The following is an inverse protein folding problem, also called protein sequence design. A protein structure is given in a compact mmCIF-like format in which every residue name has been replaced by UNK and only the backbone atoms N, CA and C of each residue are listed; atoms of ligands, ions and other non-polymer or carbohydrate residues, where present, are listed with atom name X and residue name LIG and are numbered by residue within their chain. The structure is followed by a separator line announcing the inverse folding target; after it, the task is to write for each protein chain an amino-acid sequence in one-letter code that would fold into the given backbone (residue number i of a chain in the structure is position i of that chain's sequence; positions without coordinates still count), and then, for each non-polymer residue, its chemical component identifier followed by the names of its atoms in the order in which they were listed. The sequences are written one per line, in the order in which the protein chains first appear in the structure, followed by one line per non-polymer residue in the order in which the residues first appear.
data_IF_998840919124
#
_entry.id   IF_998840919124
#
_cell.length_a   1.000
_cell.length_b   1.000
_cell.length_c   1.000
_cell.angle_alpha   90.00
_cell.angle_beta   90.00
_cell.angle_gamma   90.00
#
_symmetry.space_group_name_H-M   'P 1'
#
loop_
_entity.id
_entity.type
_entity.pdbx_description
1 polymer ?
#
# COMPACT_ATOMS: atom_id res chain seq x y z
N UNK A 1 20.93 -8.84 4.76
CA UNK A 1 20.64 -9.75 4.32
C UNK A 1 21.13 -10.92 3.44
N UNK A 2 22.00 -11.91 3.55
CA UNK A 2 23.11 -12.76 2.95
C UNK A 2 21.93 -13.30 1.89
N UNK A 3 22.19 -13.11 0.21
CA UNK A 3 22.00 -13.62 -0.65
C UNK A 3 21.11 -15.43 -0.34
N UNK A 4 20.68 -15.85 -0.67
CA UNK A 4 19.99 -17.31 -0.35
C UNK A 4 20.17 -18.14 -1.63
N UNK A 5 21.60 -19.22 -1.36
CA UNK A 5 22.00 -19.70 -2.65
C UNK A 5 21.70 -20.41 -3.77
N UNK A 6 20.14 -20.92 -2.76
CA UNK A 6 19.28 -21.61 -4.03
C UNK A 6 18.49 -20.55 -4.76
N UNK A 7 18.15 -19.80 -4.49
CA UNK A 7 17.18 -18.66 -5.31
C UNK A 7 18.53 -17.68 -6.56
N UNK A 8 17.73 -17.27 -7.69
CA UNK A 8 18.20 -16.68 -8.90
C UNK A 8 18.48 -15.15 -8.00
N UNK A 9 19.17 -14.28 -8.84
CA UNK A 9 19.40 -13.02 -8.65
C UNK A 9 17.83 -12.24 -8.48
N UNK A 10 16.89 -12.43 -9.64
CA UNK A 10 15.76 -12.27 -9.76
C UNK A 10 14.58 -12.04 -8.78
N UNK A 11 14.54 -13.93 -8.39
CA UNK A 11 13.53 -14.67 -7.38
C UNK A 11 14.06 -13.83 -5.75
N UNK A 12 15.66 -13.96 -5.82
CA UNK A 12 15.87 -12.81 -4.66
C UNK A 12 15.32 -11.12 -4.28
N UNK A 13 15.50 -10.62 -5.36
CA UNK A 13 14.82 -8.93 -5.45
C UNK A 13 13.27 -9.37 -5.44
N UNK A 14 12.45 -10.35 -6.07
CA UNK A 14 11.27 -10.63 -5.58
C UNK A 14 11.14 -10.85 -4.31
N UNK A 15 11.36 -11.80 -3.80
CA UNK A 15 11.09 -11.87 -2.27
C UNK A 15 11.64 -10.77 -1.60
N UNK A 16 12.35 -10.35 -1.74
CA UNK A 16 13.17 -8.91 -0.91
C UNK A 16 11.47 -7.99 -0.73
N UNK A 17 11.34 -8.06 -2.07
CA UNK A 17 10.09 -6.91 -2.67
C UNK A 17 8.50 -7.22 -1.73
N UNK A 18 8.66 -8.47 -1.83
CA UNK A 18 7.53 -9.17 -1.32
C UNK A 18 7.86 -8.95 -0.13
N UNK A 19 8.27 -9.10 0.72
CA UNK A 19 8.94 -8.88 2.05
C UNK A 19 8.50 -7.14 3.09
N UNK A 20 9.16 -6.81 2.20
CA UNK A 20 9.19 -5.13 2.69
C UNK A 20 8.57 -4.26 1.76
N UNK A 21 7.70 -3.00 3.10
CA UNK A 21 7.01 -1.97 2.64
C UNK A 21 7.21 -1.13 3.32
N UNK A 22 7.96 0.04 2.83
CA UNK A 22 8.22 1.28 4.24
C UNK A 22 9.49 1.34 4.78
N UNK A 23 9.98 1.01 4.38
CA UNK A 23 11.44 0.82 5.49
C UNK A 23 11.55 1.91 6.12
N UNK A 24 11.87 2.99 5.27
CA UNK A 24 12.13 4.46 5.72
C UNK A 24 11.14 5.49 6.07
N UNK A 25 10.02 4.21 6.55
CA UNK A 25 8.78 5.61 6.95
C UNK A 25 8.42 5.29 8.24
N UNK A 26 7.56 5.48 9.08
CA UNK A 26 7.51 5.41 10.45
C UNK A 26 6.74 4.19 10.52
N UNK A 27 6.19 3.95 9.99
CA UNK A 27 5.24 2.23 10.14
C UNK A 27 5.94 1.40 8.68
N UNK A 28 7.10 0.74 8.99
CA UNK A 28 7.54 -0.73 8.10
C UNK A 28 6.71 -1.76 8.39
N UNK A 29 6.70 -2.07 7.28
CA UNK A 29 6.26 -3.48 7.26
C UNK A 29 7.36 -4.85 7.15
N UNK A 30 6.81 -5.28 7.48
CA UNK A 30 8.30 -6.89 7.10
C UNK A 30 7.73 -8.10 6.91
N UNK A 31 7.08 -8.89 6.20
CA UNK A 31 6.66 -10.32 6.25
C UNK A 31 7.41 -11.48 6.32
N UNK A 32 7.31 -12.16 7.30
CA UNK A 32 8.14 -13.51 8.12
C UNK A 32 7.48 -14.71 7.03
N UNK A 33 8.76 -15.66 6.93
CA UNK A 33 8.03 -16.68 6.29
C UNK A 33 7.45 -17.73 6.18
N UNK A 34 6.76 -17.29 8.05
CA UNK A 34 4.81 -17.88 7.96
C UNK A 34 4.10 -17.41 7.47
N UNK A 35 4.79 -15.97 7.58
CA UNK A 35 3.08 -14.89 6.78
C UNK A 35 3.29 -15.30 5.02
N UNK A 36 4.71 -15.05 4.41
CA UNK A 36 4.50 -15.91 3.46
C UNK A 36 4.18 -16.96 2.29
N UNK A 37 4.45 -18.33 3.24
CA UNK A 37 4.02 -19.31 3.36
C UNK A 37 2.38 -19.73 3.50
N UNK A 38 1.57 -19.11 4.62
CA UNK A 38 0.16 -18.91 4.67
C UNK A 38 -0.48 -18.43 3.26
N UNK A 39 0.43 -17.11 2.95
CA UNK A 39 0.01 -16.12 1.26
C UNK A 39 0.16 -17.75 0.51
N UNK A 40 1.17 -18.34 0.21
CA UNK A 40 1.11 -18.83 -0.73
C UNK A 40 0.23 -20.21 -0.69
N UNK A 41 -0.16 -20.90 0.52
CA UNK A 41 -1.71 -21.64 1.05
C UNK A 41 -2.20 -21.10 0.37
N UNK A 42 -3.08 -19.89 0.52
CA UNK A 42 -4.26 -19.40 0.09
C UNK A 42 -4.03 -19.54 -1.68
N UNK A 43 -3.37 -18.99 -2.16
CA UNK A 43 -2.82 -19.00 -4.03
C UNK A 43 -2.85 -20.40 -4.27
N UNK A 44 -2.10 -21.46 -3.44
CA UNK A 44 -2.39 -22.82 -3.52
C UNK A 44 -3.92 -23.33 -3.31
N UNK A 45 -4.85 -22.86 -2.52
CA UNK A 45 -5.84 -23.58 -2.54
C UNK A 45 -7.18 -22.93 -3.35
N UNK A 46 -6.52 -21.16 -4.05
CA UNK A 46 -7.45 -21.15 -4.74
C UNK A 46 -7.40 -21.35 -6.77
N UNK A 47 -6.22 -21.93 -6.85
CA UNK A 47 -5.77 -22.43 -7.93
C UNK A 47 -5.96 -24.35 -8.04
N UNK A 48 -7.08 -24.58 -6.87
CA UNK A 48 -6.72 -26.13 -6.38
C UNK A 48 -5.53 -27.14 -6.35
N UNK A 49 -4.89 -26.74 -5.92
CA UNK A 49 -3.02 -27.63 -5.53
C UNK A 49 -3.16 -28.11 -4.09
N UNK A 50 -3.99 -27.96 -3.54
CA UNK A 50 -4.00 -28.16 -1.98
C UNK A 50 -3.05 -28.53 -1.61
N UNK A 51 -2.22 -30.19 -2.33
CA UNK A 51 -1.68 -31.42 -1.86
C UNK A 51 -0.39 -30.64 -1.93
N UNK A 52 -0.10 -29.41 -2.76
CA UNK A 52 1.33 -28.75 -2.20
C UNK A 52 1.48 -27.77 -0.83
N UNK A 53 0.34 -27.85 -0.71
CA UNK A 53 0.40 -26.45 0.57
C UNK A 53 1.12 -27.99 1.93
N UNK A 54 1.43 -27.62 2.89
CA UNK A 54 3.05 -27.53 3.90
C UNK A 54 1.77 -28.09 4.90
N UNK A 55 1.73 -29.04 5.52
CA UNK A 55 0.89 -30.14 6.31
C UNK A 55 1.08 -29.44 7.93
N UNK A 56 2.13 -28.70 7.82
CA UNK A 56 1.75 -27.57 9.20
C UNK A 56 1.02 -26.23 9.09
N UNK A 57 0.64 -25.90 8.10
CA UNK A 57 -0.20 -24.89 7.53
C UNK A 57 -1.80 -25.37 7.11
N UNK A 58 -2.20 -25.37 8.59
CA UNK A 58 -4.01 -25.53 8.47
C UNK A 58 -4.84 -23.96 7.91
N UNK A 59 -5.37 -24.86 6.67
CA UNK A 59 -6.22 -23.68 5.85
C UNK A 59 -7.75 -23.89 6.12
N UNK A 60 -8.43 -23.35 6.55
CA UNK A 60 -9.51 -23.25 6.63
C UNK A 60 -10.39 -23.79 5.47
N UNK A 61 -11.60 -24.57 5.40
CA UNK A 61 -11.99 -24.72 4.07
C UNK A 61 -12.47 -24.04 3.18
N UNK A 62 -12.52 -24.03 2.51
CA UNK A 62 -12.65 -23.09 1.26
C UNK A 62 -12.78 -21.55 1.58
N UNK A 63 -11.85 -20.66 2.56
CA UNK A 63 -11.36 -19.78 3.08
C UNK A 63 -10.34 -19.08 1.27
N UNK A 64 -11.47 -18.01 0.89
CA UNK A 64 -10.36 -17.25 0.35
C UNK A 64 -9.71 -16.02 1.84
N UNK A 65 -8.98 -15.13 1.03
CA UNK A 65 -8.10 -14.56 1.21
C UNK A 65 -8.29 -13.02 2.23
N UNK A 66 -9.88 -12.72 1.55
CA UNK A 66 -10.49 -11.67 2.69
C UNK A 66 -11.33 -12.26 3.96
N UNK A 67 -11.97 -14.12 3.92
CA UNK A 67 -12.38 -14.50 4.53
C UNK A 67 -11.50 -14.72 5.93
N UNK A 68 -10.76 -14.61 6.12
CA UNK A 68 -9.24 -14.75 7.08
C UNK A 68 -8.79 -13.35 7.79
N UNK A 69 -8.97 -13.38 9.03
CA UNK A 69 -8.59 -12.40 9.98
C UNK A 69 -6.73 -12.21 9.50
N UNK A 70 -6.70 -11.06 9.27
CA UNK A 70 -5.15 -10.47 9.32
C UNK A 70 -4.00 -11.45 10.26
N UNK A 71 -5.06 -11.62 11.74
CA UNK A 71 -3.90 -12.44 12.48
C UNK A 71 -3.90 -13.67 12.09
N UNK A 72 -4.32 -14.36 11.47
CA UNK A 72 -4.33 -15.72 10.90
C UNK A 72 -2.82 -15.83 10.22
N UNK A 73 -2.43 -14.95 9.27
CA UNK A 73 -1.92 -14.64 8.65
C UNK A 73 -0.17 -14.77 8.97
N UNK A 74 -0.38 -13.48 10.65
CA UNK A 74 1.09 -13.19 11.19
C UNK A 74 0.91 -14.46 12.33
N UNK A 75 0.57 -15.90 12.61
CA UNK A 75 0.12 -16.73 13.49
C UNK A 75 1.87 -17.73 12.56
N UNK A 76 2.71 -17.63 13.69
CA UNK A 76 3.93 -18.49 13.62
C UNK A 76 3.83 -19.72 12.98
N UNK A 77 4.88 -20.37 12.28
CA UNK A 77 4.32 -21.65 11.43
C UNK A 77 5.99 -22.30 11.77
N UNK A 78 5.76 -23.07 13.00
CA UNK A 78 6.83 -23.83 13.32
C UNK A 78 7.83 -24.63 12.33
N UNK A 79 9.53 -24.12 12.04
CA UNK A 79 10.10 -25.48 11.02
C UNK A 79 9.77 -24.91 9.64
N UNK A 80 8.72 -23.79 9.32
CA UNK A 80 8.65 -23.71 8.08
C UNK A 80 9.73 -23.05 7.03
N UNK A 81 10.23 -23.55 6.36
CA UNK A 81 11.27 -22.98 5.31
C UNK A 81 10.69 -22.65 3.82
N UNK A 82 10.43 -21.60 3.75
CA UNK A 82 9.41 -20.69 2.69
C UNK A 82 10.17 -20.82 1.59
N UNK A 83 11.54 -21.24 1.01
CA UNK A 83 12.16 -21.18 -0.14
C UNK A 83 11.82 -22.42 -0.77
N UNK A 84 12.11 -23.54 -0.18
CA UNK A 84 11.71 -25.11 -1.10
C UNK A 84 9.97 -24.43 -1.36
N UNK A 85 9.25 -24.26 -0.69
CA UNK A 85 7.74 -24.03 -1.32
C UNK A 85 7.54 -23.11 -2.23
N UNK A 86 8.32 -21.98 -1.82
CA UNK A 86 7.89 -20.93 -3.42
C UNK A 86 9.02 -21.32 -4.42
N UNK A 87 9.55 -22.22 -4.45
CA UNK A 87 10.40 -22.65 -5.77
C UNK A 87 9.84 -24.12 -6.42
N UNK A 88 9.20 -24.48 -5.39
CA UNK A 88 7.81 -26.07 -5.94
C UNK A 88 7.01 -25.09 -6.58
N UNK A 89 6.19 -24.42 -6.02
CA UNK A 89 5.20 -23.58 -6.82
C UNK A 89 5.56 -22.84 -7.48
N UNK A 90 6.76 -22.11 -8.33
CA UNK A 90 7.40 -21.77 -9.23
C UNK A 90 7.62 -22.52 -10.64
N UNK A 91 7.84 -23.97 -10.21
CA UNK A 91 8.02 -24.78 -10.78
C UNK A 91 6.49 -25.72 -11.59
N UNK A 92 5.31 -26.01 -10.11
CA UNK A 92 4.14 -26.64 -10.75
C UNK A 92 2.72 -25.55 -10.62
N UNK A 93 2.94 -24.67 -10.16
CA UNK A 93 1.65 -23.86 -10.88
C UNK A 93 1.67 -22.23 -11.80
N UNK A 94 0.65 -22.52 -12.44
CA UNK A 94 0.97 -22.20 -13.72
C UNK A 94 0.38 -20.44 -12.95
N UNK A 95 1.56 -19.17 -13.26
CA UNK A 95 1.52 -17.78 -13.09
C UNK A 95 1.27 -17.47 -11.69
N UNK A 96 2.27 -18.30 -10.92
CA UNK A 96 2.00 -18.18 -9.32
C UNK A 96 3.20 -17.10 -9.27
N UNK A 97 4.24 -16.75 -9.94
CA UNK A 97 4.69 -15.78 -9.10
C UNK A 97 3.99 -14.21 -9.65
N UNK A 98 3.10 -13.99 -10.88
CA UNK A 98 1.91 -13.25 -10.81
C UNK A 98 0.90 -12.91 -9.55
N UNK A 99 0.66 -13.89 -9.62
CA UNK A 99 -0.39 -14.08 -7.98
C UNK A 99 0.30 -13.76 -6.55
N UNK A 100 1.71 -14.03 -6.49
CA UNK A 100 2.12 -14.66 -5.36
C UNK A 100 2.65 -12.88 -5.12
N UNK A 101 3.14 -11.91 -6.21
CA UNK A 101 3.42 -10.28 -6.18
C UNK A 101 2.36 -10.05 -5.60
N UNK A 102 1.18 -10.02 -6.71
CA UNK A 102 -0.33 -9.01 -6.35
C UNK A 102 -0.78 -9.52 -5.24
N UNK A 103 -1.17 -10.48 -4.21
CA UNK A 103 -1.52 -11.17 -3.14
C UNK A 103 -0.41 -10.41 -1.88
N UNK A 104 0.86 -10.14 -2.22
CA UNK A 104 1.82 -9.56 -1.56
C UNK A 104 1.30 -8.49 -1.66
N UNK A 105 1.79 -7.60 -2.42
CA UNK A 105 1.44 -6.33 -2.64
C UNK A 105 -0.05 -5.80 -1.71
N UNK A 106 -1.42 -6.21 -1.68
CA UNK A 106 -2.75 -6.53 -1.25
C UNK A 106 -2.30 -6.47 -0.06
N UNK A 107 -1.60 -7.61 0.49
CA UNK A 107 -1.16 -7.91 1.88
C UNK A 107 -0.48 -7.17 3.15
N UNK A 108 0.71 -6.68 2.13
CA UNK A 108 1.60 -5.23 3.14
C UNK A 108 0.80 -4.45 3.01
N UNK A 109 -0.14 -3.61 2.42
CA UNK A 109 -1.34 -2.45 2.33
C UNK A 109 -2.14 -2.60 3.31
N UNK A 110 -2.82 -4.33 3.67
CA UNK A 110 -3.75 -4.32 4.29
C UNK A 110 -3.02 -4.12 5.88
N UNK A 111 -1.71 -4.96 5.86
CA UNK A 111 -0.88 -4.93 7.48
C UNK A 111 -0.28 -3.59 7.45
N UNK A 112 0.14 -2.65 6.66
CA UNK A 112 0.61 -1.34 7.30
C UNK A 112 -0.54 -0.63 7.46
N UNK A 113 -2.45 -0.39 6.98
CA UNK A 113 -3.21 0.15 7.58
C UNK A 113 -3.65 -0.60 8.55
N UNK A 114 -3.98 -1.66 9.12
CA UNK A 114 -3.38 -2.60 10.38
C UNK A 114 -3.06 -1.63 11.07
N UNK A 115 -1.34 -1.33 11.18
CA UNK A 115 -0.90 -0.62 11.94
C UNK A 115 -0.77 0.96 12.29
N UNK A 116 -1.62 1.69 10.91
CA UNK A 116 -1.96 2.87 11.08
C UNK A 116 -3.61 3.02 12.44
N UNK A 117 -4.56 2.23 12.05
CA UNK A 117 -5.14 2.34 12.92
C UNK A 117 -4.82 2.11 14.40
N UNK A 118 -3.69 1.33 14.53
CA UNK A 118 -3.33 0.58 15.73
C UNK A 118 -2.77 1.95 16.52
N UNK A 119 -1.70 2.76 15.50
CA UNK A 119 -0.47 3.94 16.13
C UNK A 119 -1.31 5.11 15.54
N UNK A 120 -2.79 5.81 15.24
CA UNK A 120 -2.89 7.07 14.64
C UNK A 120 -3.20 7.83 16.05
N UNK A 121 -2.33 8.73 16.29
CA UNK A 121 -2.48 9.73 17.46
C UNK A 121 -4.39 10.71 17.12
N UNK A 122 -5.04 10.89 18.68
CA UNK A 122 -5.52 11.88 18.35
C UNK A 122 -4.95 13.20 18.05
N UNK A 123 -5.57 14.41 17.21
CA UNK A 123 -4.83 15.13 16.52
C UNK A 123 -4.79 16.54 18.07
N UNK A 124 -3.88 17.44 17.57
CA UNK A 124 -3.38 18.33 18.51
C UNK A 124 -4.26 19.64 18.40
N UNK A 125 -4.63 20.18 19.36
CA UNK A 125 -5.58 21.79 19.42
C UNK A 125 -5.23 22.26 18.26
N UNK A 126 -3.68 22.83 18.06
CA UNK A 126 -2.58 23.51 16.81
C UNK A 126 -3.39 23.10 15.79
N UNK A 127 -3.90 21.51 15.62
CA UNK A 127 -4.78 20.74 14.10
C UNK A 127 -5.91 21.37 14.31
N UNK A 128 -6.32 21.87 14.92
CA UNK A 128 -8.40 21.68 14.94
C UNK A 128 -8.72 23.24 15.81
N UNK A 129 -7.49 24.25 16.17
CA UNK A 129 -8.08 25.40 16.04
C UNK A 129 -8.25 26.14 14.86
N UNK A 130 -8.04 26.19 13.97
CA UNK A 130 -8.48 27.10 13.12
C UNK A 130 -9.80 26.91 12.60
N UNK A 131 -10.47 25.35 12.78
CA UNK A 131 -11.66 25.31 12.43
C UNK A 131 -12.88 25.46 13.50
N UNK A 132 -12.03 25.39 14.63
CA UNK A 132 -12.87 25.88 16.29
C UNK A 132 -13.50 27.33 15.98
N UNK A 133 -12.85 27.87 15.15
CA UNK A 133 -13.08 29.59 15.63
C UNK A 133 -14.39 29.96 14.32
N UNK A 134 -14.66 29.05 13.41
CA UNK A 134 -15.80 28.90 12.44
C UNK A 134 -17.51 28.48 13.88
N UNK A 135 -17.16 27.51 14.46
CA UNK A 135 -17.76 26.70 15.02
C UNK A 135 -18.05 27.73 16.96
N UNK A 136 -17.22 28.67 17.23
CA UNK A 136 -16.83 29.10 18.22
C UNK A 136 -18.14 30.06 18.93
N UNK A 137 -18.92 30.05 20.10
CA UNK A 137 -20.04 30.96 20.53
C UNK A 137 -21.37 30.46 20.20
N UNK A 138 -21.68 29.27 18.81
CA UNK A 138 -22.45 28.84 18.60
C UNK A 138 -22.96 27.52 19.35
N UNK A 139 -21.62 26.52 19.98
CA UNK A 139 -22.01 25.68 20.92
C UNK A 139 -21.27 25.72 21.53
N UNK A 140 -21.33 24.74 23.21
CA UNK A 140 -20.44 25.10 24.28
C UNK A 140 -19.25 24.56 24.02
N UNK A 141 -17.76 25.48 24.55
CA UNK A 141 -16.88 24.81 24.63
C UNK A 141 -16.31 23.85 24.44
N UNK A 142 -16.76 22.71 25.41
CA UNK A 142 -16.06 21.65 25.73
C UNK A 142 -16.68 20.73 24.72
N UNK A 143 -17.97 21.16 24.05
CA UNK A 143 -19.09 20.22 22.83
C UNK A 143 -17.76 20.44 21.61
N UNK A 144 -17.68 21.69 21.51
CA UNK A 144 -16.70 22.18 20.38
C UNK A 144 -15.16 21.43 20.33
N UNK A 145 -14.90 21.46 21.44
CA UNK A 145 -13.21 20.78 21.21
C UNK A 145 -13.34 19.60 21.46
N UNK A 146 -13.98 18.75 21.50
CA UNK A 146 -14.47 17.23 21.49
C UNK A 146 -14.64 16.68 20.05
N UNK A 147 -16.02 17.80 19.72
CA UNK A 147 -16.56 17.23 17.89
C UNK A 147 -15.62 17.75 17.39
N UNK A 148 -14.32 18.41 17.02
CA UNK A 148 -13.26 18.86 16.28
C UNK A 148 -12.23 17.72 16.42
N UNK A 149 -12.24 17.11 17.39
CA UNK A 149 -11.11 16.19 17.69
C UNK A 149 -11.60 14.85 16.89
N UNK A 150 -12.57 14.51 17.20
CA UNK A 150 -13.25 13.42 16.42
C UNK A 150 -13.40 13.74 15.03
N UNK A 151 -13.68 14.36 14.62
CA UNK A 151 -13.85 15.63 13.29
C UNK A 151 -12.70 15.17 12.67
N UNK A 152 -11.70 15.73 12.85
CA UNK A 152 -10.26 15.57 12.57
C UNK A 152 -10.03 14.45 12.38
N UNK A 153 -10.06 13.83 13.76
CA UNK A 153 -9.88 11.88 13.73
C UNK A 153 -9.73 11.13 12.85
N UNK A 154 -10.94 11.05 12.73
CA UNK A 154 -11.98 10.10 11.37
C UNK A 154 -11.50 10.99 10.46
N UNK A 155 -11.58 12.19 9.99
CA UNK A 155 -10.67 12.77 8.76
C UNK A 155 -9.41 12.45 8.52
N UNK A 156 -8.88 11.75 9.59
CA UNK A 156 -7.08 11.67 9.17
C UNK A 156 -7.17 9.72 8.93
N UNK A 157 -8.11 9.13 9.73
CA UNK A 157 -8.46 7.58 9.49
C UNK A 157 -8.60 7.45 7.80
N UNK A 158 -9.38 8.01 7.55
CA UNK A 158 -10.06 8.31 5.98
C UNK A 158 -9.03 8.33 5.37
N UNK A 159 -8.03 9.79 4.82
CA UNK A 159 -7.31 9.81 4.45
C UNK A 159 -6.23 9.05 4.07
N UNK A 160 -6.02 8.15 4.95
CA UNK A 160 -4.76 7.55 5.53
C UNK A 160 -5.57 5.90 4.75
N UNK A 161 -7.10 5.87 4.88
CA UNK A 161 -7.39 4.61 4.17
C UNK A 161 -7.30 5.07 2.56
N UNK A 162 -7.63 5.82 2.07
CA UNK A 162 -7.64 6.56 0.78
C UNK A 162 -6.19 7.09 0.12
N UNK A 163 -5.22 7.10 0.64
CA UNK A 163 -3.32 6.77 0.56
C UNK A 163 -3.47 5.47 0.29
N UNK A 164 -3.46 4.34 1.20
CA UNK A 164 -3.31 3.63 0.87
C UNK A 164 -3.75 2.65 -0.15
N UNK A 165 -4.73 2.59 -0.63
CA UNK A 165 -5.95 2.75 -1.60
C UNK A 165 -5.29 3.08 -2.95
N UNK A 166 -5.03 4.16 -3.03
CA UNK A 166 -4.29 4.86 -4.22
C UNK A 166 -3.27 4.56 -4.41
N UNK A 167 -2.36 3.83 -3.76
CA UNK A 167 -1.12 3.26 -3.73
C UNK A 167 -0.97 2.05 -4.40
N UNK A 168 -2.16 1.43 -4.42
CA UNK A 168 -2.41 -0.11 -5.07
C UNK A 168 -3.06 -0.03 -6.14
N UNK A 169 -4.00 1.34 -6.21
CA UNK A 169 -4.84 0.85 -7.06
C UNK A 169 -4.18 1.87 -8.71
N UNK A 170 -3.17 3.07 -7.95
CA UNK A 170 -2.83 3.73 -9.42
C UNK A 170 -1.89 3.18 -10.11
N UNK A 171 -0.84 2.06 -9.77
CA UNK A 171 0.05 1.53 -10.82
C UNK A 171 -0.98 0.33 -11.33
N UNK A 172 -1.93 -0.15 -11.21
CA UNK A 172 -3.00 -0.89 -12.08
C UNK A 172 -3.74 -0.20 -13.00
N UNK A 173 -4.34 1.13 -12.81
CA UNK A 173 -4.69 1.50 -13.70
C UNK A 173 -3.65 2.52 -14.59
N UNK A 174 -2.65 2.68 -14.06
CA UNK A 174 -1.81 3.31 -15.11
C UNK A 174 -1.46 2.03 -16.54
N UNK A 175 -1.19 0.76 -15.32
CA UNK A 175 -0.93 -0.69 -16.67
C UNK A 175 -1.61 -0.98 -17.32
N UNK A 176 -3.25 -0.61 -16.91
CA UNK A 176 -4.47 -1.40 -17.83
C UNK A 176 -4.32 -0.19 -18.69
N UNK A 177 -3.83 0.97 -18.71
CA UNK A 177 -3.66 2.01 -19.72
C UNK A 177 -3.03 1.80 -21.10
N UNK A 178 -1.93 1.27 -20.36
CA UNK A 178 -0.99 1.13 -21.04
C UNK A 178 0.10 2.16 -20.71
N UNK A 179 -0.06 2.65 -19.65
CA UNK A 179 1.03 3.84 -19.47
C UNK A 179 1.73 3.91 -18.51
N UNK A 180 2.86 4.86 -19.15
CA UNK A 180 4.76 4.92 -18.04
C UNK A 180 4.41 5.69 -16.83
N UNK A 181 5.05 5.14 -15.66
CA UNK A 181 5.23 5.84 -14.59
C UNK A 181 6.17 6.82 -14.23
N UNK A 182 5.77 8.29 -14.24
CA UNK A 182 6.62 9.39 -13.84
C UNK A 182 7.13 9.81 -12.21
N UNK A 183 7.93 9.53 -12.01
CA UNK A 183 8.11 10.41 -10.56
C UNK A 183 8.78 11.98 -11.19
N UNK A 184 8.50 12.70 -10.35
CA UNK A 184 8.88 14.00 -10.55
C UNK A 184 10.49 14.26 -11.39
N UNK A 185 11.41 13.95 -10.28
CA UNK A 185 13.14 13.42 -10.78
C UNK A 185 12.90 13.08 -12.50
N UNK A 186 12.44 12.71 -12.64
CA UNK A 186 12.95 11.70 -14.67
C UNK A 186 11.52 12.48 -15.49
N UNK A 187 10.88 13.18 -14.66
CA UNK A 187 9.27 13.03 -15.41
C UNK A 187 9.39 14.05 -16.83
N UNK A 188 8.48 13.59 -17.80
CA UNK A 188 8.86 14.60 -19.30
C UNK A 188 8.43 15.56 -19.07
N UNK A 189 7.00 15.55 -18.15
CA UNK A 189 6.20 16.70 -18.61
C UNK A 189 7.49 17.88 -17.04
N UNK A 190 7.00 19.21 -17.91
CA UNK A 190 8.05 19.85 -17.20
C UNK A 190 6.76 20.90 -16.23
N UNK A 191 7.30 21.60 -15.06
CA UNK A 191 6.44 22.65 -14.11
C UNK A 191 7.04 23.75 -15.40
N UNK A 192 5.65 24.92 -15.45
CA UNK A 192 5.82 26.14 -15.75
C UNK A 192 6.10 26.88 -15.11
N UNK A 193 6.45 27.07 -13.68
CA UNK A 193 7.29 27.93 -12.91
C UNK A 193 8.87 27.68 -13.10
N UNK A 194 9.13 26.90 -13.44
CA UNK A 194 10.32 26.02 -13.04
C UNK A 194 10.74 24.51 -14.40
N UNK A 195 11.18 24.75 -15.66
CA UNK A 195 11.15 24.10 -16.55
C UNK A 195 12.57 23.10 -16.65
N UNK A 196 13.55 23.05 -15.52
CA UNK A 196 14.21 22.42 -15.13
C UNK A 196 13.74 20.94 -13.92
N UNK A 197 12.58 21.14 -13.68
CA UNK A 197 11.95 20.35 -12.35
C UNK A 197 10.88 19.84 -13.36
N UNK A 198 11.09 18.56 -13.68
CA UNK A 198 9.45 17.48 -13.88
C UNK A 198 8.40 17.70 -12.48
N UNK A 199 7.25 17.57 -13.45
CA UNK A 199 6.22 17.28 -12.72
C UNK A 199 5.70 15.91 -12.58
N UNK A 200 5.30 15.45 -11.22
CA UNK A 200 4.87 14.16 -10.85
C UNK A 200 3.83 13.85 -11.50
N UNK A 201 3.65 12.91 -12.82
CA UNK A 201 2.29 12.43 -13.25
C UNK A 201 2.15 10.71 -13.15
N UNK A 202 1.26 10.31 -12.86
CA UNK A 202 0.59 9.06 -12.56
C UNK A 202 1.13 8.27 -13.40
N UNK A 203 0.37 8.69 -15.01
CA UNK A 203 1.29 7.65 -16.25
C UNK A 203 1.14 8.93 -17.54
N UNK A 204 1.97 8.51 -18.53
CA UNK A 204 1.34 9.18 -19.91
C UNK A 204 1.22 7.58 -20.83
N UNK A 205 0.36 8.05 -21.65
CA UNK A 205 -0.17 7.28 -22.82
C UNK A 205 -0.50 8.61 -23.50
N UNK A 206 0.57 7.77 -24.97
CA UNK A 206 0.67 8.70 -25.80
C UNK A 206 1.64 10.06 -25.68
N UNK A 207 1.00 11.03 -25.71
CA UNK A 207 0.95 12.02 -25.63
C UNK A 207 0.00 13.50 -24.16
N UNK A 208 -0.48 12.14 -23.88
CA UNK A 208 -1.75 12.55 -22.76
C UNK A 208 -0.63 12.23 -21.18
N UNK A 209 -0.88 12.93 -20.46
CA UNK A 209 -0.23 12.73 -19.07
C UNK A 209 -1.78 12.83 -18.03
N UNK A 210 -1.31 11.57 -17.18
CA UNK A 210 -2.87 11.12 -16.31
C UNK A 210 -2.69 11.59 -15.34
N UNK A 211 -3.57 11.96 -14.35
CA UNK A 211 -3.24 12.14 -12.84
C UNK A 211 -4.95 11.87 -12.28
N UNK A 212 -4.28 10.36 -11.42
CA UNK A 212 -5.46 10.00 -10.67
C UNK A 212 -5.88 10.37 -9.43
N UNK A 213 -6.96 10.99 -9.33
CA UNK A 213 -7.33 11.69 -8.24
C UNK A 213 -8.20 10.53 -7.27
N UNK A 214 -7.81 9.40 -6.58
CA UNK A 214 -8.41 8.68 -5.61
C UNK A 214 -8.32 9.11 -4.08
N UNK A 215 -8.11 10.58 -3.67
CA UNK A 215 -8.42 11.19 -2.99
C UNK A 215 -9.06 12.43 -2.70
N UNK A 216 -10.36 13.10 -1.93
CA UNK A 216 -11.27 13.85 -2.22
C UNK A 216 -10.45 15.42 -1.61
N UNK A 217 -9.60 15.18 -0.37
CA UNK A 217 -9.17 15.87 0.01
C UNK A 217 -7.54 15.78 0.49
N UNK A 218 -6.97 17.53 0.77
CA UNK A 218 -6.17 17.65 1.40
C UNK A 218 -5.47 17.07 2.75
N UNK A 219 -4.63 16.16 2.59
CA UNK A 219 -3.81 15.37 3.91
C UNK A 219 -2.66 17.18 4.38
N UNK A 220 -3.46 17.04 5.70
CA UNK A 220 -2.61 18.64 6.35
C UNK A 220 -0.82 18.33 6.28
N UNK A 221 -0.35 16.88 5.89
CA UNK A 221 1.22 16.61 5.90
C UNK A 221 1.69 17.48 5.25
N UNK A 222 1.80 18.33 4.30
CA UNK A 222 2.12 19.06 2.98
C UNK A 222 2.31 17.58 2.06
N UNK A 223 2.78 16.97 1.98
CA UNK A 223 2.81 15.93 1.27
C UNK A 223 1.82 15.98 -0.07
N UNK A 224 0.65 16.46 0.03
CA UNK A 224 -0.29 16.73 -0.93
C UNK A 224 0.21 17.21 -2.53
N UNK A 225 0.44 16.88 -3.60
CA UNK A 225 0.13 17.32 -4.63
C UNK A 225 -0.60 18.24 -5.24
N UNK A 226 -0.23 18.97 -4.32
CA UNK A 226 -0.96 20.54 -4.28
C UNK A 226 -0.61 21.13 -5.28
N UNK A 227 0.77 21.59 -4.63
CA UNK A 227 2.12 22.14 -5.73
C UNK A 227 1.63 21.86 -7.01
N UNK A 228 1.72 20.73 -7.34
CA UNK A 228 1.68 19.87 -8.84
C UNK A 228 0.10 20.29 -9.52
N UNK A 229 -0.76 20.53 -8.80
CA UNK A 229 -2.09 20.99 -8.90
C UNK A 229 -2.57 22.46 -9.18
N UNK A 230 -1.46 23.63 -8.43
CA UNK A 230 -1.05 24.34 -8.56
C UNK A 230 -0.56 25.26 -9.51
N UNK A 231 0.12 24.52 -10.00
CA UNK A 231 1.34 24.70 -10.98
C UNK A 231 1.18 24.00 -12.65
N UNK A 232 0.52 24.91 -13.47
CA UNK A 232 0.51 24.59 -14.75
C UNK A 232 1.36 23.33 -15.52
N UNK A 233 0.84 22.52 -16.26
CA UNK A 233 2.26 21.91 -17.65
C UNK A 233 2.54 22.61 -18.25
N UNK A 234 3.42 22.61 -18.50
CA UNK A 234 4.39 23.50 -19.89
C UNK A 234 3.87 22.17 -21.02
N UNK A 235 2.72 22.94 -21.98
CA UNK A 235 2.82 21.60 -22.82
C UNK A 235 3.74 21.88 -24.07
N UNK A 236 3.91 20.76 -24.19
CA UNK A 236 5.04 19.98 -24.69
C UNK A 236 4.88 20.42 -26.47
#
# INVERSE_FOLDING_TARGET
MTRDKRLTLEQSQLISRARTMGVATAIPIFLEDSELARLTAIILNDVEQQALISNTIQVPLNAKYYDLPLEWFTQEVQGIDFIPLYLDCLQNVEDFDTYFKCLCEIHKRRRKYERILRAQPLPTMAQISPRALLEFGIIASEALASWMTWRKWFYDIDNRAAQETGYLFEPILASVLGGIPYGARNSPVRRRNNNNKGRQVDCIVDKTAYEFKLRVTIAASGQGRFTEELDFALVL
#
